data_IF_093185992763
#
_entry.id   IF_093185992763
#
_cell.length_a   1.000
_cell.length_b   1.000
_cell.length_c   1.000
_cell.angle_alpha   90.00
_cell.angle_beta   90.00
_cell.angle_gamma   90.00
#
_symmetry.space_group_name_H-M   'P 1'
#
loop_
_entity.id
_entity.type
_entity.pdbx_description
1 polymer ?
#
# COMPACT_ATOMS: atom_id res chain seq x y z
N UNK A 1 -31.42 1.21 -7.35
CA UNK A 1 -32.74 0.73 -7.01
C UNK A 1 -31.89 -0.74 -5.93
N UNK A 2 -32.17 -1.48 -5.45
CA UNK A 2 -31.64 -2.98 -4.55
C UNK A 2 -31.43 -3.75 -5.30
N UNK A 3 -32.52 -4.27 -6.16
CA UNK A 3 -32.34 -4.92 -7.03
C UNK A 3 -31.30 -4.97 -8.07
N UNK A 4 -30.84 -3.94 -9.00
CA UNK A 4 -29.49 -3.88 -9.41
C UNK A 4 -28.65 -3.99 -8.70
N UNK A 5 -28.25 -4.09 -7.66
CA UNK A 5 -26.89 -4.21 -6.99
C UNK A 5 -27.02 -5.44 -6.71
N UNK A 6 -27.56 -6.48 -6.39
CA UNK A 6 -28.06 -7.55 -6.34
C UNK A 6 -27.56 -8.33 -7.67
N UNK A 7 -27.99 -8.02 -8.69
CA UNK A 7 -27.88 -8.28 -10.14
C UNK A 7 -26.26 -8.09 -10.46
N UNK A 8 -26.04 -6.97 -10.01
CA UNK A 8 -24.49 -6.59 -10.47
C UNK A 8 -23.52 -7.05 -9.47
N UNK A 9 -23.69 -7.92 -8.32
CA UNK A 9 -22.66 -8.90 -7.24
C UNK A 9 -22.54 -9.91 -8.31
N UNK A 10 -21.27 -10.06 -8.35
CA UNK A 10 -20.51 -11.58 -8.81
C UNK A 10 -20.94 -12.83 -8.05
N UNK A 11 -21.10 -13.92 -8.87
CA UNK A 11 -21.79 -14.61 -8.00
C UNK A 11 -20.26 -15.78 -6.90
N UNK A 12 -19.60 -14.84 -8.16
CA UNK A 12 -18.38 -15.23 -6.82
C UNK A 12 -17.44 -14.30 -6.23
N UNK A 13 -16.80 -13.96 -5.15
CA UNK A 13 -16.52 -12.84 -4.46
C UNK A 13 -15.12 -13.48 -4.46
N UNK A 14 -14.57 -12.65 -5.41
CA UNK A 14 -12.68 -12.83 -5.08
C UNK A 14 -12.28 -11.79 -4.32
N UNK A 15 -10.72 -11.84 -3.87
CA UNK A 15 -10.30 -10.72 -3.25
C UNK A 15 -10.10 -9.22 -3.77
N UNK A 16 -9.85 -8.99 -5.42
CA UNK A 16 -10.31 -7.82 -6.04
C UNK A 16 -11.80 -7.18 -5.98
N UNK A 17 -12.75 -7.99 -5.85
CA UNK A 17 -13.59 -7.24 -5.77
C UNK A 17 -14.28 -6.73 -4.10
N UNK A 18 -13.49 -7.43 -2.93
CA UNK A 18 -13.65 -6.91 -2.24
C UNK A 18 -12.98 -5.82 -1.72
N UNK A 19 -11.67 -6.07 -2.34
CA UNK A 19 -9.81 -4.30 -2.48
C UNK A 19 -10.94 -2.95 -2.78
N UNK A 20 -11.89 -3.65 -4.05
CA UNK A 20 -12.64 -2.35 -4.78
C UNK A 20 -13.70 -1.90 -4.29
N UNK A 21 -14.19 -2.96 -3.63
CA UNK A 21 -15.60 -1.70 -2.61
C UNK A 21 -15.07 -2.05 -1.48
N UNK A 22 -14.20 -1.76 -0.75
CA UNK A 22 -13.56 -1.36 0.47
C UNK A 22 -12.89 -0.19 0.16
N UNK A 23 -12.01 0.05 -0.77
CA UNK A 23 -11.74 1.61 -1.84
C UNK A 23 -12.83 2.66 -1.92
N UNK A 24 -14.12 2.13 -1.87
CA UNK A 24 -15.18 3.13 -2.18
C UNK A 24 -15.69 3.49 -1.19
N UNK A 25 -15.76 2.78 -0.10
CA UNK A 25 -16.45 2.58 1.79
C UNK A 25 -15.56 3.46 2.13
N UNK A 26 -14.67 3.02 2.24
CA UNK A 26 -13.13 3.58 3.27
C UNK A 26 -12.38 5.07 2.60
N UNK A 27 -12.66 5.74 1.27
CA UNK A 27 -11.70 6.48 0.68
C UNK A 27 -11.41 7.54 1.87
N UNK A 28 -10.36 7.67 1.88
CA UNK A 28 -9.22 8.64 2.31
C UNK A 28 -9.23 8.23 4.11
N UNK A 29 -9.90 7.35 4.23
CA UNK A 29 -9.68 6.52 6.08
C UNK A 29 -8.33 6.04 6.35
N UNK A 30 -7.67 6.01 5.24
CA UNK A 30 -5.90 4.96 5.99
C UNK A 30 -5.77 3.50 6.04
N UNK A 31 -7.01 3.04 5.99
CA UNK A 31 -7.28 1.68 5.05
C UNK A 31 -6.38 1.08 3.92
N UNK A 32 -6.60 1.71 2.91
CA UNK A 32 -6.01 1.70 1.32
C UNK A 32 -4.78 0.85 1.24
N UNK A 33 -3.72 1.03 2.63
CA UNK A 33 -2.22 0.70 2.49
C UNK A 33 -2.20 -0.49 3.24
N UNK A 34 -2.71 -0.63 3.88
CA UNK A 34 -2.60 -1.82 4.96
C UNK A 34 -3.76 -2.88 4.50
N UNK A 35 -5.10 -2.93 3.54
CA UNK A 35 -5.76 -4.13 3.19
C UNK A 35 -4.69 -3.99 1.69
N UNK A 36 -4.20 -3.65 0.79
CA UNK A 36 -3.07 -4.13 -0.16
C UNK A 36 -2.03 -4.92 0.20
N UNK A 37 -1.13 -4.42 1.39
CA UNK A 37 -0.16 -4.72 1.74
C UNK A 37 -0.42 -6.26 2.35
N UNK A 38 -1.61 -6.05 2.94
CA UNK A 38 -1.92 -7.55 3.93
C UNK A 38 -2.15 -8.80 2.72
N UNK A 39 -2.45 -8.46 1.43
CA UNK A 39 -3.42 -9.28 0.80
C UNK A 39 -2.15 -9.65 -0.40
N UNK A 40 -1.16 -8.81 -0.63
CA UNK A 40 0.03 -9.10 -1.41
C UNK A 40 -0.47 -8.31 -2.79
N UNK A 41 -1.12 -7.30 -2.93
CA UNK A 41 -1.85 -6.98 -3.89
C UNK A 41 -1.72 -4.94 -4.14
N UNK A 42 -0.32 -4.81 -3.52
CA UNK A 42 -0.01 -3.81 -3.52
C UNK A 42 0.66 -2.88 -4.52
N UNK A 43 1.77 -4.20 -5.11
CA UNK A 43 2.33 -3.71 -6.12
C UNK A 43 1.61 -3.70 -7.52
N UNK A 44 0.74 -5.04 -7.80
CA UNK A 44 -0.09 -4.84 -8.40
C UNK A 44 -1.27 -3.60 -8.83
N UNK A 45 -1.81 -3.02 -7.50
CA UNK A 45 -2.63 -2.18 -7.64
C UNK A 45 -2.22 -0.80 -7.64
N UNK A 46 -1.47 -0.57 -6.81
CA UNK A 46 -0.77 0.74 -6.73
C UNK A 46 0.28 0.83 -7.47
N UNK A 47 0.69 0.31 -8.27
CA UNK A 47 2.23 0.39 -9.52
C UNK A 47 1.80 1.41 -10.24
N UNK A 48 0.40 1.49 -10.64
CA UNK A 48 0.06 2.69 -11.49
C UNK A 48 -1.42 3.00 -10.61
N UNK A 49 -1.50 4.24 -10.86
CA UNK A 49 -2.94 5.09 -10.63
C UNK A 49 -3.12 6.10 -11.48
N UNK A 50 -4.23 6.84 -11.51
CA UNK A 50 -4.89 8.59 -11.88
C UNK A 50 -4.86 8.92 -11.03
N UNK A 51 -4.41 10.64 -10.95
CA UNK A 51 -4.95 11.51 -10.00
C UNK A 51 -4.98 12.58 -11.25
N UNK A 52 -5.73 14.26 -10.55
CA UNK A 52 -5.38 15.10 -11.35
C UNK A 52 -4.39 15.96 -11.03
N UNK A 53 -3.70 16.78 -12.08
CA UNK A 53 -1.95 17.15 -11.99
C UNK A 53 -1.72 18.11 -11.27
N UNK A 54 -0.72 18.60 -11.42
CA UNK A 54 -0.25 18.94 -10.18
C UNK A 54 -0.56 20.06 -9.70
N UNK A 55 -1.34 21.08 -10.59
CA UNK A 55 -1.39 22.44 -10.75
C UNK A 55 -3.22 22.42 -9.94
N UNK A 56 -3.17 23.67 -9.06
CA UNK A 56 -4.54 24.40 -8.14
C UNK A 56 -5.01 24.07 -9.33
N UNK A 57 -6.31 23.16 -8.66
CA UNK A 57 -7.78 22.75 -10.07
C UNK A 57 -7.58 22.47 -11.12
N UNK A 58 -6.92 21.60 -11.19
CA UNK A 58 -6.13 20.89 -12.80
C UNK A 58 -7.06 19.55 -12.47
N UNK A 59 -8.32 19.31 -13.04
CA UNK A 59 -8.86 18.02 -12.98
C UNK A 59 -8.90 17.14 -14.12
N UNK A 60 -7.22 17.30 -15.22
CA UNK A 60 -6.85 16.93 -16.28
C UNK A 60 -6.51 15.42 -14.95
N UNK A 61 -6.81 14.32 -15.75
CA UNK A 61 -6.70 12.82 -15.51
C UNK A 61 -5.31 12.64 -15.74
N UNK A 62 -4.40 12.21 -14.92
CA UNK A 62 -2.84 11.39 -15.27
C UNK A 62 -2.25 10.19 -14.75
N UNK A 63 -2.19 9.41 -15.56
CA UNK A 63 -1.76 8.50 -14.97
C UNK A 63 0.19 8.35 -14.45
N UNK A 64 0.08 8.04 -13.29
CA UNK A 64 1.55 7.55 -12.48
C UNK A 64 1.78 6.43 -12.80
N UNK A 65 2.89 5.64 -13.08
CA UNK A 65 3.50 4.39 -12.54
C UNK A 65 4.64 4.26 -11.81
N UNK A 66 4.50 3.14 -10.67
CA UNK A 66 5.50 3.43 -9.84
C UNK A 66 6.03 2.21 -9.68
N UNK A 67 7.43 1.86 -8.97
CA UNK A 67 8.10 1.02 -8.87
C UNK A 67 7.80 0.36 -7.82
N UNK A 68 7.32 -0.90 -7.78
CA UNK A 68 7.07 -1.20 -5.75
C UNK A 68 8.03 -2.53 -5.81
N UNK A 69 9.04 -2.57 -5.39
CA UNK A 69 10.41 -3.90 -5.09
C UNK A 69 9.35 -4.64 -4.10
N UNK A 70 10.00 -5.65 -3.97
CA UNK A 70 9.32 -6.56 -2.80
C UNK A 70 9.71 -6.16 -1.33
N UNK A 71 10.79 -5.32 -1.19
CA UNK A 71 11.34 -5.15 0.12
C UNK A 71 10.40 -4.28 0.62
N UNK A 72 9.92 -3.18 -0.08
CA UNK A 72 8.88 -1.57 0.37
C UNK A 72 7.74 -2.66 1.05
N UNK A 73 7.87 -3.92 1.26
CA UNK A 73 5.98 -4.28 2.04
C UNK A 73 6.59 -4.00 3.56
N UNK A 74 7.74 -3.98 3.72
CA UNK A 74 8.17 -3.60 5.39
C UNK A 74 9.15 -2.74 5.58
N UNK A 75 8.82 -1.94 6.09
CA UNK A 75 9.82 -0.22 6.31
C UNK A 75 10.91 -0.77 7.21
N UNK A 76 11.89 -0.11 7.03
CA UNK A 76 13.04 0.17 7.78
C UNK A 76 12.82 0.57 9.20
N UNK A 77 13.07 0.20 10.28
CA UNK A 77 13.37 0.54 11.65
C UNK A 77 14.14 2.19 11.21
N UNK A 78 13.69 3.08 12.23
CA UNK A 78 14.15 4.13 12.46
C UNK A 78 15.32 4.42 12.39
N UNK A 79 16.38 5.10 12.29
CA UNK A 79 18.00 4.83 12.31
C UNK A 79 18.16 5.39 13.70
N UNK A 80 17.37 6.51 14.34
CA UNK A 80 17.58 6.97 15.19
C UNK A 80 16.67 6.08 16.60
N UNK A 81 15.69 4.83 16.27
CA UNK A 81 15.29 4.38 17.53
C UNK A 81 16.70 3.21 17.45
N UNK A 82 17.45 2.71 16.53
CA UNK A 82 18.52 1.80 16.75
C UNK A 82 20.04 2.39 17.18
N UNK A 83 20.05 3.43 16.91
CA UNK A 83 21.44 4.23 17.36
C UNK A 83 20.68 4.55 19.23
N UNK A 84 19.72 4.93 19.12
CA UNK A 84 18.85 4.58 20.84
C UNK A 84 19.27 3.57 21.77
N UNK A 85 19.35 2.20 21.10
CA UNK A 85 19.22 1.31 21.92
C UNK A 85 21.11 0.52 22.92
N UNK A 86 20.95 0.24 23.67
CA UNK A 86 21.90 -0.11 24.55
C UNK A 86 22.09 -2.00 24.12
N UNK A 87 23.19 -1.59 22.82
CA UNK A 87 23.30 -3.56 22.23
C UNK A 87 24.79 -3.55 21.73
N UNK A 88 25.44 -4.65 21.32
CA UNK A 88 26.51 -4.43 20.58
C UNK A 88 26.05 -4.41 19.16
N UNK A 89 27.26 -3.72 18.48
CA UNK A 89 27.02 -3.21 16.90
C UNK A 89 26.58 -4.48 16.34
N UNK A 90 27.08 -5.76 16.03
CA UNK A 90 26.08 -6.68 15.13
C UNK A 90 24.94 -7.13 15.60
N UNK A 91 24.47 -7.22 17.29
CA UNK A 91 23.01 -7.01 17.12
C UNK A 91 22.28 -5.75 16.83
N UNK A 92 22.56 -4.70 16.68
CA UNK A 92 22.25 -3.52 16.21
C UNK A 92 21.86 -3.65 14.92
N UNK A 93 22.76 -4.32 13.91
CA UNK A 93 23.12 -4.56 12.61
C UNK A 93 21.88 -5.84 12.51
N UNK A 94 21.96 -6.87 13.37
CA UNK A 94 20.53 -7.93 12.99
C UNK A 94 19.31 -7.51 13.56
N UNK A 95 19.04 -6.53 14.31
CA UNK A 95 17.80 -5.31 14.69
C UNK A 95 16.81 -5.05 13.48
N UNK A 96 17.92 -4.57 12.51
CA UNK A 96 17.30 -4.18 11.32
C UNK A 96 16.39 -5.10 11.05
N UNK A 97 15.76 -4.72 9.84
CA UNK A 97 14.51 -5.43 9.06
C UNK A 97 15.40 -6.04 8.22
N UNK A 98 15.71 -7.83 7.67
CA UNK A 98 16.87 -7.84 6.95
C UNK A 98 17.35 -7.26 5.54
N UNK A 99 15.98 -6.64 4.76
CA UNK A 99 16.28 -6.22 3.27
C UNK A 99 17.42 -4.90 3.84
N UNK A 100 16.40 -3.89 4.85
CA UNK A 100 17.62 -3.17 5.14
C UNK A 100 19.19 -3.18 5.68
N UNK A 101 19.32 -3.66 5.77
CA UNK A 101 21.26 -3.99 6.68
C UNK A 101 22.06 -3.22 5.68
N UNK A 102 22.15 -3.71 4.64
CA UNK A 102 22.98 -3.33 3.62
C UNK A 102 22.78 -2.53 2.27
N UNK A 103 21.28 -1.54 2.68
CA UNK A 103 21.02 -0.48 1.84
C UNK A 103 21.61 0.58 2.07
#
# INVERSE_FOLDING_TARGET
>A
NSAAMIAATPATITIDYILAERSREYFGEGYRWYDLIRTQKWEEIAGSYEIGGTEQADHTAVTYARTIEPYHYLRPIPQTQIDAMDMTPQELYDYQNPVYRDL
#
